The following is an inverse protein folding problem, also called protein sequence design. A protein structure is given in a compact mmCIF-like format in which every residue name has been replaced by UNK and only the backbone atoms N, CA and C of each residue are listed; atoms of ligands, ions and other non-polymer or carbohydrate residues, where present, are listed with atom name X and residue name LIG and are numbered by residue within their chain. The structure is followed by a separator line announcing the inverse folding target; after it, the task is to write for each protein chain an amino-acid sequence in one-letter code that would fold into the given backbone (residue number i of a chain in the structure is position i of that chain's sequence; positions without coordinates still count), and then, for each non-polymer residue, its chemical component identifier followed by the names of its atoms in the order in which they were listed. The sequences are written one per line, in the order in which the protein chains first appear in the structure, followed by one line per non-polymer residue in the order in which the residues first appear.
data_IF_560380730749
#
_entry.id   IF_560380730749
#
_cell.length_a   1.000
_cell.length_b   1.000
_cell.length_c   1.000
_cell.angle_alpha   90.00
_cell.angle_beta   90.00
_cell.angle_gamma   90.00
#
_symmetry.space_group_name_H-M   'P 1'
#
loop_
_entity.id
_entity.type
_entity.pdbx_description
1 polymer ?
#
# COMPACT_ATOMS: atom_id res chain seq x y z
N UNK A 1 -52.94 -5.66 30.57
CA UNK A 1 -52.07 -6.63 30.07
C UNK A 1 -50.86 -5.83 30.40
N UNK A 2 -49.88 -5.99 31.24
CA UNK A 2 -49.15 -6.39 31.89
C UNK A 2 -48.06 -6.78 30.63
N UNK A 3 -46.46 -6.97 30.79
CA UNK A 3 -45.85 -6.62 32.09
C UNK A 3 -44.70 -5.64 32.60
N UNK A 4 -44.32 -4.99 33.73
CA UNK A 4 -42.99 -4.24 34.13
C UNK A 4 -41.27 -5.42 34.14
N UNK A 5 -40.83 -4.98 34.32
CA UNK A 5 -39.59 -5.55 34.54
C UNK A 5 -38.23 -4.33 34.81
N UNK A 6 -38.41 -4.51 36.33
CA UNK A 6 -37.30 -3.24 37.13
C UNK A 6 -35.43 -3.30 37.27
N UNK A 7 -34.91 -2.50 37.37
CA UNK A 7 -34.03 -1.79 38.16
C UNK A 7 -33.07 -3.61 38.37
N UNK A 8 -31.69 -3.46 38.86
CA UNK A 8 -30.48 -2.91 38.80
C UNK A 8 -29.40 -3.13 39.55
N UNK A 9 -28.34 -2.42 39.70
CA UNK A 9 -27.05 -3.20 39.98
C UNK A 9 -27.13 -3.42 41.47
N UNK A 10 -25.78 -4.85 41.66
CA UNK A 10 -25.70 -4.66 42.64
C UNK A 10 -24.24 -5.25 42.86
N UNK A 11 -23.40 -4.35 43.46
CA UNK A 11 -22.12 -4.87 43.01
C UNK A 11 -21.43 -5.66 44.99
N UNK A 12 -20.66 -6.59 44.84
CA UNK A 12 -20.39 -6.86 45.88
C UNK A 12 -18.61 -7.60 45.96
N UNK A 13 -17.78 -6.64 46.23
CA UNK A 13 -16.46 -7.42 46.49
C UNK A 13 -15.83 -8.22 47.84
N UNK A 14 -15.57 -9.08 47.76
CA UNK A 14 -14.56 -9.69 48.62
C UNK A 14 -14.12 -11.15 47.91
N UNK A 15 -12.54 -11.00 47.81
CA UNK A 15 -11.35 -11.44 48.32
C UNK A 15 -10.92 -12.74 47.86
N UNK A 16 -9.79 -12.87 47.71
CA UNK A 16 -8.93 -13.97 47.57
C UNK A 16 -8.20 -15.71 48.42
N UNK A 17 -8.42 -16.65 47.76
CA UNK A 17 -7.72 -18.04 48.10
C UNK A 17 -6.43 -17.50 48.00
N UNK A 18 -5.56 -17.70 48.90
CA UNK A 18 -4.21 -17.64 48.90
C UNK A 18 -4.29 -18.94 50.00
N UNK A 19 -2.86 -19.69 50.25
CA UNK A 19 -2.22 -20.11 51.14
C UNK A 19 -2.91 -21.62 52.03
N UNK A 20 -2.41 -22.73 52.04
CA UNK A 20 -1.21 -22.97 53.03
C UNK A 20 -0.68 -24.18 52.34
N UNK A 21 0.96 -24.56 51.73
CA UNK A 21 1.96 -24.88 53.13
C UNK A 21 2.27 -26.31 53.46
N UNK A 22 3.24 -27.18 52.97
CA UNK A 22 4.37 -26.96 52.60
C UNK A 22 5.18 -28.62 52.45
N UNK A 23 5.81 -28.77 52.46
CA UNK A 23 7.51 -28.48 51.51
C UNK A 23 8.33 -30.30 50.94
N UNK A 24 9.72 -29.96 51.33
CA UNK A 24 10.52 -30.80 50.59
C UNK A 24 10.74 -31.52 49.14
N UNK A 25 11.85 -31.79 48.37
CA UNK A 25 12.98 -31.61 48.13
C UNK A 25 13.79 -31.29 47.10
N UNK A 26 14.62 -30.30 46.95
CA UNK A 26 15.83 -30.10 46.19
C UNK A 26 16.06 -30.65 44.07
N UNK A 27 16.17 -29.48 43.78
CA UNK A 27 16.88 -29.50 42.62
C UNK A 27 18.00 -30.53 42.39
N UNK A 28 18.37 -31.60 41.12
CA UNK A 28 18.94 -31.97 40.80
C UNK A 28 19.31 -31.99 39.17
N UNK A 29 20.37 -31.14 38.72
CA UNK A 29 20.85 -31.20 37.65
C UNK A 29 21.59 -32.48 37.36
N UNK A 30 21.57 -33.33 36.45
CA UNK A 30 22.62 -34.45 34.83
C UNK A 30 21.16 -34.80 34.19
N UNK A 31 21.63 -34.01 33.06
CA UNK A 31 22.53 -34.57 31.79
C UNK A 31 22.90 -35.79 31.55
N UNK A 32 22.78 -36.31 30.37
CA UNK A 32 23.24 -37.12 29.64
C UNK A 32 22.63 -38.67 29.92
N UNK A 33 22.05 -39.47 29.30
CA UNK A 33 22.10 -40.98 29.01
C UNK A 33 22.03 -41.27 27.37
N UNK A 34 23.06 -41.49 26.69
CA UNK A 34 22.86 -42.13 25.48
C UNK A 34 22.10 -43.57 25.72
N UNK A 35 20.96 -44.36 25.02
CA UNK A 35 20.96 -45.36 24.74
C UNK A 35 20.21 -45.83 23.75
N UNK A 36 20.69 -46.47 22.75
CA UNK A 36 20.37 -47.18 21.50
C UNK A 36 18.92 -48.08 21.32
N UNK A 37 18.25 -47.21 21.34
CA UNK A 37 16.72 -48.15 21.18
C UNK A 37 16.90 -48.23 19.45
N UNK A 38 16.32 -49.60 19.06
CA UNK A 38 16.00 -49.90 17.70
C UNK A 38 14.78 -49.18 17.42
N UNK A 39 15.19 -48.38 15.69
CA UNK A 39 13.81 -47.58 14.69
C UNK A 39 12.72 -48.80 14.70
N UNK A 40 11.56 -48.50 16.07
CA UNK A 40 10.67 -48.95 14.76
C UNK A 40 9.48 -47.24 14.02
N UNK A 41 8.95 -48.19 13.71
CA UNK A 41 8.57 -46.50 11.65
C UNK A 41 7.16 -46.18 11.99
N UNK A 42 6.37 -46.46 13.45
CA UNK A 42 5.62 -46.18 13.82
C UNK A 42 4.99 -45.22 14.97
N UNK A 43 5.87 -44.48 15.56
CA UNK A 43 5.97 -43.46 16.24
C UNK A 43 4.76 -42.80 15.47
N UNK A 44 3.65 -42.53 16.23
CA UNK A 44 2.33 -41.49 16.23
C UNK A 44 2.77 -40.55 16.91
N UNK A 45 3.01 -39.54 16.61
CA UNK A 45 3.55 -38.36 17.12
C UNK A 45 2.19 -37.68 17.45
N UNK A 46 1.56 -37.54 18.80
CA UNK A 46 0.77 -36.90 19.68
C UNK A 46 0.95 -35.35 19.24
N UNK A 47 -0.20 -34.49 18.71
CA UNK A 47 -0.35 -33.27 18.17
C UNK A 47 0.52 -32.49 19.01
N UNK A 48 -0.35 -32.52 20.28
CA UNK A 48 0.24 -31.71 21.44
C UNK A 48 1.69 -31.83 22.06
N UNK A 49 2.39 -32.33 21.42
CA UNK A 49 3.98 -32.86 22.45
C UNK A 49 4.66 -32.78 20.91
N UNK A 50 4.66 -31.80 20.11
CA UNK A 50 5.53 -31.99 18.70
C UNK A 50 6.73 -31.20 19.08
N UNK A 51 7.35 -31.37 19.36
CA UNK A 51 9.21 -30.55 19.38
C UNK A 51 8.90 -31.14 17.61
N UNK A 52 8.76 -30.87 16.58
CA UNK A 52 9.14 -31.34 15.37
C UNK A 52 10.47 -30.58 14.89
N UNK A 53 11.60 -31.23 15.46
CA UNK A 53 12.85 -30.49 14.81
C UNK A 53 12.98 -30.06 12.94
N UNK A 54 12.29 -30.45 12.20
CA UNK A 54 11.62 -30.07 10.67
C UNK A 54 11.19 -28.69 10.95
N UNK A 55 10.08 -28.12 11.62
CA UNK A 55 8.84 -27.06 11.82
C UNK A 55 10.02 -26.29 12.16
N UNK A 56 11.63 -26.43 13.15
CA UNK A 56 13.00 -25.32 13.65
C UNK A 56 13.32 -25.13 12.63
N UNK A 57 13.53 -25.97 11.22
CA UNK A 57 14.42 -25.52 10.11
C UNK A 57 13.89 -24.73 8.94
N UNK A 58 14.55 -23.76 8.58
CA UNK A 58 13.61 -22.56 7.79
C UNK A 58 13.69 -22.63 6.31
N UNK A 59 14.28 -24.18 6.07
CA UNK A 59 14.12 -24.27 4.42
C UNK A 59 13.26 -25.05 4.72
N UNK A 60 12.60 -26.30 5.38
CA UNK A 60 11.44 -27.20 5.46
C UNK A 60 10.16 -26.38 6.04
N UNK A 61 10.78 -25.22 6.33
CA UNK A 61 9.35 -24.40 6.66
C UNK A 61 9.33 -23.57 5.49
N UNK A 62 9.76 -23.03 4.51
CA UNK A 62 10.00 -22.21 3.53
C UNK A 62 9.09 -23.18 2.62
N UNK A 63 9.51 -24.58 2.04
CA UNK A 63 9.38 -25.10 1.42
C UNK A 63 7.73 -25.69 1.68
N UNK A 64 7.38 -25.93 3.05
CA UNK A 64 5.89 -25.65 3.17
C UNK A 64 4.91 -24.60 3.10
N UNK A 65 5.50 -23.51 3.41
CA UNK A 65 4.41 -22.14 3.51
C UNK A 65 4.33 -21.82 1.92
N UNK A 66 5.65 -22.11 0.89
CA UNK A 66 5.21 -21.78 -0.44
C UNK A 66 4.06 -22.15 -0.87
N UNK A 67 3.31 -23.64 -0.04
CA UNK A 67 2.29 -24.29 -0.83
C UNK A 67 0.83 -23.16 -0.22
N UNK A 68 0.97 -22.60 0.43
CA UNK A 68 0.15 -21.89 1.35
C UNK A 68 -0.23 -20.64 0.45
N UNK A 69 -1.98 -20.40 0.50
CA UNK A 69 -2.41 -19.30 -0.31
C UNK A 69 -2.44 -17.86 0.89
N UNK A 70 -2.04 -16.81 0.58
CA UNK A 70 -1.62 -15.62 1.03
C UNK A 70 -2.41 -15.28 2.67
N UNK A 71 -3.57 -15.39 2.24
CA UNK A 71 -4.02 -15.42 4.01
C UNK A 71 -3.64 -16.14 4.82
N UNK A 72 -3.15 -17.43 4.43
CA UNK A 72 -2.41 -18.83 5.45
C UNK A 72 -1.24 -18.36 5.37
N UNK A 73 -0.73 -17.72 4.94
CA UNK A 73 0.79 -16.94 5.25
C UNK A 73 0.64 -16.15 6.36
N UNK A 74 -0.46 -15.08 6.46
CA UNK A 74 -0.35 -13.99 7.02
C UNK A 74 -0.98 -14.94 8.86
N UNK A 75 -1.54 -15.90 9.06
CA UNK A 75 -1.98 -16.77 10.54
C UNK A 75 -0.49 -17.49 10.56
N UNK A 76 0.43 -18.16 9.68
CA UNK A 76 1.72 -18.53 9.96
C UNK A 76 2.32 -17.80 10.44
N UNK A 77 2.23 -16.38 9.79
CA UNK A 77 3.13 -15.50 10.83
C UNK A 77 3.00 -14.70 12.29
N UNK A 78 2.17 -15.36 12.84
CA UNK A 78 1.74 -15.31 13.97
C UNK A 78 2.09 -16.24 15.11
N UNK A 79 2.34 -16.99 14.34
CA UNK A 79 2.56 -18.59 15.11
C UNK A 79 4.16 -18.29 16.02
N UNK A 80 5.36 -18.06 15.13
CA UNK A 80 6.57 -17.68 16.37
C UNK A 80 7.61 -16.81 15.12
N UNK A 81 8.32 -16.59 15.87
CA UNK A 81 9.18 -15.85 15.28
C UNK A 81 10.26 -16.18 14.00
N UNK A 82 10.20 -17.19 13.83
CA UNK A 82 10.75 -18.14 12.62
C UNK A 82 9.57 -18.14 11.81
N UNK A 83 8.79 -18.70 12.22
CA UNK A 83 7.41 -18.43 11.26
C UNK A 83 7.48 -17.44 10.32
N UNK A 84 7.26 -16.11 11.29
CA UNK A 84 7.28 -14.67 10.72
C UNK A 84 8.53 -14.07 9.71
N UNK A 85 9.65 -14.40 9.95
CA UNK A 85 10.50 -14.40 9.19
C UNK A 85 10.42 -15.30 8.27
N UNK A 86 10.17 -16.32 8.14
CA UNK A 86 10.04 -17.12 6.51
C UNK A 86 8.56 -16.66 5.81
N UNK A 87 7.10 -16.58 6.59
CA UNK A 87 5.74 -16.19 5.92
C UNK A 87 5.97 -14.75 5.24
N UNK A 88 6.76 -13.68 6.24
CA UNK A 88 7.12 -12.37 5.37
C UNK A 88 8.21 -12.50 4.66
N UNK A 89 8.92 -13.48 4.28
CA UNK A 89 9.95 -13.63 2.86
C UNK A 89 9.10 -13.06 1.67
N UNK A 90 9.98 -12.17 1.08
CA UNK A 90 9.43 -11.40 -0.61
C UNK A 90 8.55 -12.52 -1.66
N UNK A 91 9.41 -13.17 -1.56
CA UNK A 91 9.28 -14.36 -2.30
C UNK A 91 8.60 -15.38 -2.55
N UNK A 92 8.18 -15.38 -1.25
CA UNK A 92 6.82 -16.78 -0.69
C UNK A 92 6.20 -15.85 -0.75
N UNK A 93 5.83 -14.38 -0.69
CA UNK A 93 4.46 -13.74 -0.58
C UNK A 93 4.26 -13.30 -2.15
N UNK A 94 5.57 -13.56 -2.97
CA UNK A 94 5.26 -12.86 -4.44
C UNK A 94 4.84 -14.17 -4.99
N UNK A 95 5.07 -15.60 -4.20
CA UNK A 95 5.01 -16.75 -5.28
C UNK A 95 3.52 -17.05 -5.07
N UNK A 96 2.71 -16.48 -3.50
CA UNK A 96 1.71 -16.80 -3.11
C UNK A 96 0.82 -15.78 -3.73
N UNK A 97 0.52 -14.77 -4.05
CA UNK A 97 0.48 -13.46 -4.57
C UNK A 97 0.00 -14.14 -6.36
N UNK A 98 0.92 -14.18 -6.95
CA UNK A 98 1.05 -14.79 -8.31
C UNK A 98 0.17 -16.09 -8.40
N UNK A 99 0.05 -16.95 -7.70
CA UNK A 99 0.09 -18.45 -8.22
C UNK A 99 -1.17 -18.72 -8.75
N UNK A 100 -2.62 -18.03 -7.81
CA UNK A 100 -3.76 -18.31 -7.99
C UNK A 100 -4.54 -17.36 -9.44
N UNK A 101 -3.89 -16.38 -10.06
CA UNK A 101 -3.96 -15.61 -11.45
C UNK A 101 -2.80 -15.82 -12.02
N UNK A 102 -2.16 -17.13 -12.31
CA UNK A 102 -1.35 -17.46 -13.53
C UNK A 102 -0.33 -16.49 -13.72
N UNK A 103 0.25 -15.40 -12.76
CA UNK A 103 0.70 -14.46 -13.81
C UNK A 103 2.59 -14.51 -13.67
N UNK A 104 2.74 -14.16 -14.52
CA UNK A 104 4.26 -14.13 -14.93
C UNK A 104 5.27 -13.86 -14.37
N UNK A 105 4.95 -12.13 -13.71
CA UNK A 105 6.00 -11.54 -13.10
C UNK A 105 5.28 -10.43 -12.09
N UNK A 106 5.81 -10.25 -10.74
CA UNK A 106 5.29 -8.86 -10.05
C UNK A 106 6.45 -8.20 -10.04
N UNK A 107 6.45 -6.82 -10.48
CA UNK A 107 7.70 -6.12 -10.14
C UNK A 107 6.89 -4.75 -8.85
N UNK A 108 8.36 -4.40 -8.48
CA UNK A 108 8.14 -3.48 -6.96
C UNK A 108 8.30 -4.01 -5.90
N UNK A 109 7.78 -2.95 -4.71
CA UNK A 109 7.59 -3.39 -3.28
C UNK A 109 6.94 -2.67 -2.84
N UNK A 110 5.91 -3.22 -2.05
CA UNK A 110 4.54 -2.33 -1.47
C UNK A 110 5.40 -1.80 -0.31
N UNK A 111 4.71 -0.58 -0.16
CA UNK A 111 4.84 -0.07 1.14
C UNK A 111 5.02 -0.60 2.68
N UNK A 112 3.69 -1.40 2.51
CA UNK A 112 3.55 -2.11 3.80
C UNK A 112 3.28 -3.27 3.69
N UNK A 113 3.21 -4.32 4.56
CA UNK A 113 2.85 -5.89 4.85
C UNK A 113 1.72 -6.09 4.62
N UNK A 114 1.02 -4.95 4.48
CA UNK A 114 -0.80 -4.90 4.86
C UNK A 114 -1.30 -5.33 3.20
N UNK A 115 -0.41 -5.23 2.31
CA UNK A 115 -1.09 -5.21 1.07
C UNK A 115 -1.14 -6.83 0.37
N UNK A 116 -0.50 -7.17 1.18
CA UNK A 116 -0.23 -8.84 1.20
C UNK A 116 -1.36 -9.75 1.46
N UNK A 117 -2.03 -9.21 2.32
CA UNK A 117 -3.14 -9.54 2.86
C UNK A 117 -4.13 -10.25 2.41
N UNK A 118 -4.61 -9.43 0.95
CA UNK A 118 -5.60 -9.54 0.39
C UNK A 118 -5.72 -9.68 -0.98
N UNK A 119 -5.90 -10.84 -1.86
CA UNK A 119 -5.61 -10.93 -2.90
C UNK A 119 -6.86 -11.71 -3.76
N UNK A 120 -7.73 -10.09 -3.69
CA UNK A 120 -8.95 -10.61 -4.81
C UNK A 120 -8.91 -9.64 -5.66
N UNK A 121 -9.44 -9.53 -6.95
CA UNK A 121 -9.33 -8.53 -8.25
C UNK A 121 -9.82 -7.24 -8.00
N UNK A 122 -10.08 -6.85 -6.79
CA UNK A 122 -10.13 -5.68 -6.81
C UNK A 122 -8.29 -4.94 -6.39
N UNK A 123 -7.64 -5.65 -6.47
CA UNK A 123 -6.56 -5.17 -6.21
C UNK A 123 -5.53 -4.64 -7.01
N UNK A 124 -6.33 -5.27 -8.24
CA UNK A 124 -5.44 -4.89 -9.99
C UNK A 124 -6.23 -4.12 -10.35
N UNK A 125 -5.73 -3.20 -10.86
CA UNK A 125 -5.93 -2.29 -11.82
C UNK A 125 -5.28 -1.72 -13.09
N UNK A 126 -6.32 -1.92 -14.20
CA UNK A 126 -5.12 -1.62 -15.54
C UNK A 126 -4.92 -0.09 -15.63
N UNK A 127 -4.13 0.31 -15.49
CA UNK A 127 -3.50 2.11 -15.91
C UNK A 127 -3.32 1.97 -17.26
N UNK A 128 -4.67 2.67 -17.90
CA UNK A 128 -4.62 3.84 -18.84
C UNK A 128 -4.83 5.11 -18.99
N UNK A 129 -3.38 5.32 -19.98
CA UNK A 129 -2.99 6.92 -19.99
C UNK A 129 -4.50 7.64 -21.17
N UNK A 130 -4.69 8.58 -20.13
CA UNK A 130 -5.44 9.95 -21.10
C UNK A 130 -5.14 10.67 -22.27
N UNK A 131 -5.92 10.61 -23.32
CA UNK A 131 -5.78 10.91 -24.39
C UNK A 131 -6.98 12.09 -24.45
N UNK A 132 -6.52 13.04 -25.43
CA UNK A 132 -8.12 14.03 -25.74
C UNK A 132 -8.85 13.16 -26.30
N UNK A 133 -9.95 13.40 -25.41
CA UNK A 133 -11.21 12.93 -25.84
C UNK A 133 -11.47 12.23 -24.84
N UNK A 134 -10.97 11.34 -24.28
CA UNK A 134 -11.60 10.62 -23.09
C UNK A 134 -12.21 11.31 -21.81
N UNK A 135 -13.47 10.17 -21.52
CA UNK A 135 -14.14 10.44 -20.70
C UNK A 135 -14.22 9.84 -19.59
N UNK A 136 -14.55 9.39 -18.22
CA UNK A 136 -15.16 8.49 -17.32
C UNK A 136 -16.07 7.48 -18.08
N UNK A 137 -16.90 7.72 -18.87
CA UNK A 137 -18.16 6.86 -19.76
C UNK A 137 -17.43 6.52 -20.66
N UNK A 138 -16.60 7.06 -21.41
CA UNK A 138 -16.31 6.59 -23.02
C UNK A 138 -15.39 5.26 -22.15
N UNK A 139 -14.47 5.47 -21.23
CA UNK A 139 -13.40 4.44 -21.02
C UNK A 139 -14.31 3.59 -19.76
N UNK A 140 -15.30 3.71 -19.17
CA UNK A 140 -16.07 3.10 -19.10
C UNK A 140 -16.76 2.02 -19.70
N UNK A 141 -17.49 2.45 -21.21
CA UNK A 141 -17.55 1.45 -22.17
C UNK A 141 -16.43 0.78 -23.19
N UNK A 142 -15.26 1.25 -22.93
CA UNK A 142 -13.97 0.66 -23.87
C UNK A 142 -13.58 -0.61 -22.71
N UNK A 143 -13.72 -0.64 -21.20
CA UNK A 143 -13.57 -1.36 -20.88
C UNK A 143 -14.51 -2.53 -19.66
N UNK A 144 -15.75 -2.22 -20.27
CA UNK A 144 -16.94 -2.69 -19.61
C UNK A 144 -16.94 -3.04 -18.16
N UNK A 145 -17.00 -2.01 -17.85
CA UNK A 145 -16.76 -0.97 -16.04
C UNK A 145 -17.63 -0.23 -15.22
N UNK A 146 -18.21 -0.02 -14.94
CA UNK A 146 -19.16 0.84 -14.48
C UNK A 146 -18.49 2.30 -14.13
N UNK A 147 -19.17 3.47 -14.21
CA UNK A 147 -18.33 4.95 -14.21
C UNK A 147 -18.02 5.01 -12.54
N UNK A 148 -18.66 4.27 -11.76
CA UNK A 148 -19.14 4.54 -10.34
C UNK A 148 -17.43 3.90 -9.79
N UNK A 149 -17.09 2.79 -10.53
CA UNK A 149 -15.92 1.73 -10.02
C UNK A 149 -14.92 2.36 -10.46
N UNK A 150 -14.21 3.09 -11.14
CA UNK A 150 -13.63 3.74 -11.86
C UNK A 150 -13.67 4.90 -11.28
N UNK A 151 -14.28 5.77 -10.87
CA UNK A 151 -14.45 6.91 -9.70
C UNK A 151 -14.14 6.92 -8.15
N UNK A 152 -14.88 5.91 -7.94
CA UNK A 152 -14.32 5.24 -6.17
C UNK A 152 -12.97 4.74 -6.61
N UNK A 153 -12.43 3.71 -7.48
CA UNK A 153 -11.00 3.34 -7.55
C UNK A 153 -10.20 4.48 -7.29
N UNK A 154 -10.22 5.80 -8.18
CA UNK A 154 -9.59 7.21 -8.58
C UNK A 154 -9.75 8.07 -7.27
N UNK A 155 -10.72 7.86 -6.32
CA UNK A 155 -10.72 8.95 -5.52
C UNK A 155 -11.46 10.15 -6.15
N UNK A 156 -12.46 10.06 -6.93
CA UNK A 156 -12.75 11.31 -7.62
C UNK A 156 -14.25 10.89 -7.54
N UNK A 157 -14.89 12.67 -7.43
CA UNK A 157 -16.02 12.50 -6.75
C UNK A 157 -17.13 12.86 -8.00
N UNK A 158 -16.28 13.74 -9.39
CA UNK A 158 -16.78 14.27 -10.30
C UNK A 158 -15.89 13.84 -11.61
N UNK A 159 -16.40 13.87 -12.69
CA UNK A 159 -15.96 14.00 -14.35
C UNK A 159 -14.62 15.22 -14.18
N UNK A 160 -14.76 15.92 -13.78
CA UNK A 160 -13.79 16.92 -13.60
C UNK A 160 -12.07 16.85 -13.63
N UNK A 161 -11.76 16.00 -12.33
CA UNK A 161 -11.05 15.00 -12.07
C UNK A 161 -10.30 14.57 -12.62
N UNK A 162 -10.71 14.43 -14.08
CA UNK A 162 -10.06 13.40 -15.64
C UNK A 162 -8.97 14.23 -15.64
N UNK A 163 -9.07 15.80 -15.89
CA UNK A 163 -8.27 16.79 -16.96
C UNK A 163 -7.55 17.03 -16.39
N UNK A 164 -7.20 16.60 -15.01
CA UNK A 164 -5.73 16.96 -14.02
C UNK A 164 -4.79 16.42 -13.50
N UNK A 165 -5.21 14.79 -14.54
CA UNK A 165 -4.40 13.84 -14.08
C UNK A 165 -4.12 13.09 -15.68
N UNK A 166 -2.54 11.99 -15.83
CA UNK A 166 -2.27 11.81 -17.07
C UNK A 166 -2.61 10.10 -17.48
N UNK A 167 -2.97 9.75 -15.82
CA UNK A 167 -3.40 8.16 -15.98
C UNK A 167 -5.02 7.87 -15.20
N UNK A 168 -5.82 6.93 -15.93
CA UNK A 168 -6.39 6.33 -14.42
C UNK A 168 -6.29 4.96 -14.21
N UNK A 169 -7.00 4.66 -13.07
CA UNK A 169 -7.01 3.59 -12.89
C UNK A 169 -8.21 2.48 -13.14
N UNK A 170 -8.61 1.53 -13.95
CA UNK A 170 -9.59 0.93 -14.56
C UNK A 170 -9.55 -0.04 -13.61
N UNK A 171 -10.74 -0.52 -13.07
CA UNK A 171 -10.99 -1.43 -12.46
C UNK A 171 -10.77 -2.99 -13.30
N UNK A 172 -10.54 -4.13 -12.86
CA UNK A 172 -10.30 -5.34 -13.66
C UNK A 172 -11.23 -6.17 -13.73
N UNK A 173 -12.32 -5.95 -14.53
CA UNK A 173 -13.48 -6.81 -14.69
C UNK A 173 -12.89 -8.63 -14.94
N UNK A 174 -12.11 -9.03 -15.79
CA UNK A 174 -11.37 -9.78 -16.67
C UNK A 174 -10.78 -10.84 -15.99
N UNK A 175 -10.40 -11.83 -15.14
CA UNK A 175 -9.22 -11.79 -14.43
C UNK A 175 -8.37 -12.64 -15.72
N UNK A 176 -8.61 -13.03 -17.08
CA UNK A 176 -8.03 -13.97 -17.92
C UNK A 176 -7.18 -12.85 -18.49
N UNK A 177 -6.92 -11.47 -18.22
CA UNK A 177 -5.91 -10.53 -18.44
C UNK A 177 -4.71 -10.66 -17.74
N UNK A 178 -5.28 -11.22 -16.37
CA UNK A 178 -3.38 -11.32 -15.61
C UNK A 178 -3.45 -12.48 -15.72
N UNK A 179 -3.36 -13.48 -16.43
CA UNK A 179 -2.87 -14.71 -16.79
C UNK A 179 -1.48 -14.25 -17.99
N UNK A 180 -0.26 -14.83 -17.44
CA UNK A 180 0.98 -14.66 -18.27
C UNK A 180 1.18 -13.25 -18.16
N UNK A 181 0.90 -11.97 -17.53
CA UNK A 181 0.70 -10.65 -17.38
C UNK A 181 1.88 -10.97 -16.30
N UNK A 182 2.50 -9.44 -16.67
CA UNK A 182 3.15 -8.52 -15.11
C UNK A 182 2.53 -7.57 -14.42
N UNK A 183 2.31 -7.78 -13.30
CA UNK A 183 1.81 -6.51 -12.96
C UNK A 183 2.79 -5.79 -12.10
N UNK A 184 2.75 -4.07 -11.30
CA UNK A 184 3.40 -3.74 -10.88
C UNK A 184 3.25 -2.95 -9.90
N UNK A 185 3.57 -3.43 -8.44
CA UNK A 185 2.99 -2.70 -7.25
C UNK A 185 3.57 -1.31 -7.16
N UNK A 186 2.56 -0.39 -6.90
CA UNK A 186 2.62 0.75 -7.33
C UNK A 186 1.55 1.72 -6.50
N UNK A 187 2.02 2.62 -5.48
CA UNK A 187 1.45 3.48 -5.03
C UNK A 187 0.86 4.72 -5.89
N UNK A 188 -0.50 4.93 -6.48
CA UNK A 188 -1.01 6.00 -6.91
C UNK A 188 -0.69 7.25 -6.24
N UNK A 189 -0.34 7.97 -6.42
CA UNK A 189 -0.72 9.52 -5.77
C UNK A 189 -1.86 10.34 -5.60
N UNK A 190 -2.84 9.84 -7.05
CA UNK A 190 -4.06 10.66 -7.04
C UNK A 190 -4.95 9.75 -6.20
N UNK A 191 -4.79 8.39 -6.31
CA UNK A 191 -6.13 7.43 -5.62
C UNK A 191 -5.30 7.19 -4.27
N UNK A 192 -4.29 7.57 -4.18
CA UNK A 192 -3.68 7.80 -2.53
C UNK A 192 -4.16 6.21 -1.84
N UNK A 193 -3.36 5.67 -2.84
CA UNK A 193 -3.60 3.69 -2.46
C UNK A 193 -2.52 2.69 -3.50
N UNK A 194 -2.36 1.50 -2.29
CA UNK A 194 -1.30 0.92 -3.17
C UNK A 194 -2.12 -0.06 -3.96
N UNK A 195 -1.75 -0.20 -5.59
CA UNK A 195 -2.40 -1.61 -6.23
C UNK A 195 -1.27 -1.62 -6.84
N UNK A 196 -1.81 -3.10 -7.92
CA UNK A 196 -1.31 -4.22 -8.36
C UNK A 196 -1.58 -3.49 -10.29
N UNK A 197 -0.74 -2.61 -10.81
CA UNK A 197 -1.00 -2.52 -11.39
C UNK A 197 -0.78 -3.13 -13.28
N UNK A 198 -1.92 -3.37 -13.72
CA UNK A 198 -1.68 -3.46 -15.29
C UNK A 198 -1.24 -2.65 -16.48
N UNK A 199 -0.14 -2.79 -17.14
CA UNK A 199 0.03 -1.86 -18.39
C UNK A 199 -0.54 -2.50 -19.36
N UNK A 200 -1.02 -2.07 -20.35
CA UNK A 200 -1.47 -2.37 -21.47
C UNK A 200 -0.68 -2.11 -23.11
N UNK A 201 -0.64 -0.44 -22.83
CA UNK A 201 -0.14 0.44 -23.56
C UNK A 201 1.51 0.61 -23.67
N UNK A 202 1.93 -0.53 -22.97
CA UNK A 202 3.59 -0.27 -22.62
C UNK A 202 3.90 0.06 -21.43
N UNK A 203 4.98 -0.22 -20.99
CA UNK A 203 5.91 -0.23 -19.44
C UNK A 203 5.40 1.69 -19.63
N UNK A 204 5.57 2.16 -18.45
CA UNK A 204 5.70 3.82 -18.49
C UNK A 204 7.27 4.19 -18.68
N UNK A 205 7.76 4.74 -19.06
CA UNK A 205 8.92 5.13 -19.28
C UNK A 205 9.31 5.88 -17.78
N UNK A 206 9.62 4.94 -16.83
CA UNK A 206 9.46 5.43 -15.14
C UNK A 206 10.52 6.76 -15.03
N UNK A 207 11.66 7.14 -15.98
CA UNK A 207 12.76 7.72 -15.46
C UNK A 207 12.73 8.96 -16.28
N UNK A 208 11.34 9.55 -16.95
CA UNK A 208 11.12 11.17 -17.12
C UNK A 208 9.69 11.97 -16.09
N UNK A 209 8.95 10.82 -15.36
CA UNK A 209 7.67 11.55 -14.81
C UNK A 209 8.14 12.21 -13.36
N UNK A 210 9.09 11.69 -12.84
CA UNK A 210 9.73 12.41 -11.35
C UNK A 210 10.20 13.88 -11.50
N UNK A 211 10.82 14.22 -12.93
CA UNK A 211 11.37 15.17 -13.10
C UNK A 211 9.94 16.34 -13.92
N UNK A 212 8.73 15.85 -14.54
CA UNK A 212 8.05 16.54 -15.35
C UNK A 212 7.19 17.38 -13.99
N UNK A 213 6.78 16.33 -12.98
CA UNK A 213 6.47 17.35 -11.73
C UNK A 213 7.19 18.82 -11.04
N UNK A 214 7.99 18.65 -11.55
CA UNK A 214 9.28 19.95 -11.45
C UNK A 214 8.98 20.74 -12.59
N UNK A 215 8.53 20.61 -13.89
CA UNK A 215 8.01 21.10 -15.69
C UNK A 215 6.82 21.12 -15.27
N UNK A 216 5.77 21.40 -13.74
CA UNK A 216 4.47 21.48 -14.28
C UNK A 216 4.60 23.12 -13.06
N UNK A 217 5.37 22.86 -12.05
CA UNK A 217 5.69 24.26 -11.29
C UNK A 217 6.45 25.25 -12.56
N UNK A 218 7.41 25.00 -13.21
CA UNK A 218 7.81 25.96 -14.42
C UNK A 218 6.34 26.81 -15.08
N UNK A 219 6.02 25.37 -15.55
CA UNK A 219 4.62 26.24 -16.49
C UNK A 219 3.89 27.57 -15.79
N UNK A 220 3.18 26.44 -13.91
CA UNK A 220 3.11 27.85 -13.59
C UNK A 220 3.60 28.78 -13.03
N UNK A 221 4.84 29.10 -12.80
CA UNK A 221 6.22 29.58 -12.36
C UNK A 221 5.95 30.93 -14.27
N UNK A 222 5.91 30.31 -15.45
CA UNK A 222 5.85 30.93 -16.44
C UNK A 222 4.13 32.00 -16.96
N UNK A 223 3.73 30.96 -16.35
CA UNK A 223 2.44 31.83 -16.46
C UNK A 223 1.94 32.77 -15.28
N UNK A 224 2.76 33.06 -13.96
CA UNK A 224 2.57 34.00 -13.03
C UNK A 224 3.42 35.20 -13.24
N UNK A 225 4.60 34.89 -13.70
CA UNK A 225 5.54 35.94 -14.47
C UNK A 225 5.08 36.44 -16.19
N UNK A 226 5.01 36.09 -16.82
CA UNK A 226 4.13 36.38 -17.70
C UNK A 226 2.45 37.46 -17.37
N UNK A 227 1.64 37.19 -16.15
CA UNK A 227 0.95 38.05 -15.63
C UNK A 227 1.37 39.14 -15.49
N UNK A 228 2.55 39.10 -14.49
CA UNK A 228 3.05 40.29 -13.42
C UNK A 228 4.07 41.13 -14.51
N UNK A 229 4.15 40.20 -16.00
CA UNK A 229 4.92 41.33 -16.99
C UNK A 229 3.93 42.50 -17.26
N UNK A 230 2.60 41.44 -17.43
CA UNK A 230 1.22 42.46 -18.17
C UNK A 230 0.66 43.59 -16.94
N UNK A 231 0.68 43.33 -16.23
CA UNK A 231 0.39 44.03 -14.84
C UNK A 231 1.45 45.02 -14.64
N UNK A 232 2.61 45.00 -14.77
CA UNK A 232 3.97 45.88 -14.48
C UNK A 232 4.57 46.23 -15.66
N UNK A 233 4.12 45.56 -16.80
CA UNK A 233 4.62 46.46 -18.20
C UNK A 233 6.14 47.01 -18.26
N UNK A 234 6.98 45.63 -17.75
CA UNK A 234 8.15 45.27 -17.60
C UNK A 234 8.48 44.11 -18.50
N UNK A 235 10.10 44.24 -18.54
CA UNK A 235 10.49 42.55 -19.37
C UNK A 235 10.33 41.79 -18.49
N UNK A 236 10.39 40.47 -18.90
CA UNK A 236 10.93 38.88 -18.02
C UNK A 236 11.62 39.00 -17.20
N UNK A 237 13.12 39.24 -17.18
CA UNK A 237 14.04 39.69 -16.41
C UNK A 237 13.44 40.08 -15.18
N UNK A 238 13.42 41.37 -15.00
CA UNK A 238 12.58 42.40 -14.35
C UNK A 238 11.37 41.62 -13.19
N UNK A 239 10.05 41.54 -14.30
CA UNK A 239 9.30 40.47 -13.96
C UNK A 239 9.41 39.21 -12.54
N UNK A 240 11.18 38.75 -13.18
CA UNK A 240 11.40 37.43 -12.49
C UNK A 240 11.86 38.05 -11.10
N UNK A 241 12.65 39.41 -11.38
CA UNK A 241 13.72 39.82 -10.06
C UNK A 241 12.68 39.73 -8.96
N UNK A 242 11.61 40.53 -9.06
CA UNK A 242 10.50 41.12 -7.93
C UNK A 242 9.92 39.79 -7.38
N UNK A 243 8.99 38.96 -8.33
CA UNK A 243 8.83 37.32 -8.42
C UNK A 243 9.47 36.12 -7.42
N UNK A 244 10.85 36.64 -7.56
CA UNK A 244 12.37 36.72 -6.64
C UNK A 244 12.27 36.88 -5.38
N UNK A 245 12.46 37.95 -5.43
CA UNK A 245 11.79 39.25 -3.96
C UNK A 245 11.09 38.43 -2.79
N UNK A 246 9.95 38.28 -3.95
CA UNK A 246 8.69 38.08 -2.80
C UNK A 246 8.50 36.36 -2.85
N UNK A 247 9.66 36.03 -2.87
CA UNK A 247 9.38 34.40 -2.74
C UNK A 247 8.60 33.87 -2.92
N UNK A 248 7.57 34.01 -4.49
CA UNK A 248 6.91 34.01 -5.18
C UNK A 248 5.46 34.07 -5.36
N UNK A 249 5.28 35.19 -4.65
CA UNK A 249 4.00 36.01 -4.21
C UNK A 249 3.76 37.34 -5.37
N UNK A 250 3.11 36.72 -6.36
CA UNK A 250 2.38 37.98 -7.13
C UNK A 250 2.62 39.28 -6.68
N UNK A 251 1.64 39.23 -6.06
CA UNK A 251 0.94 40.52 -5.02
C UNK A 251 1.84 41.14 -4.63
N UNK A 252 2.77 40.26 -3.71
CA UNK A 252 3.88 41.34 -3.18
C UNK A 252 4.64 41.96 -3.74
N UNK A 253 5.30 41.05 -5.02
CA UNK A 253 5.92 41.49 -6.01
C UNK A 253 5.41 42.65 -6.21
N UNK A 254 4.22 42.99 -6.74
CA UNK A 254 3.71 44.33 -7.26
C UNK A 254 3.77 45.34 -6.74
N UNK A 255 3.70 45.14 -5.03
CA UNK A 255 3.29 46.07 -3.86
C UNK A 255 5.02 46.71 -4.11
N UNK A 256 6.12 46.12 -3.86
CA UNK A 256 7.60 46.29 -3.70
C UNK A 256 8.08 47.01 -4.99
N UNK A 257 7.32 46.50 -5.95
CA UNK A 257 7.65 47.37 -7.65
C UNK A 257 6.81 48.70 -7.57
N UNK A 258 5.90 48.69 -7.16
CA UNK A 258 4.89 50.00 -6.99
C UNK A 258 5.44 51.04 -6.15
N UNK A 259 6.66 50.56 -5.17
CA UNK A 259 7.00 51.38 -4.13
C UNK A 259 8.26 51.87 -4.66
N UNK A 260 9.09 51.10 -5.24
CA UNK A 260 10.64 51.67 -6.37
C UNK A 260 9.57 52.82 -7.29
N UNK A 261 8.93 52.30 -7.91
CA UNK A 261 8.94 53.52 -8.87
C UNK A 261 8.13 54.86 -7.53
N UNK A 262 8.03 54.83 -6.77
CA UNK A 262 7.64 56.27 -6.02
C UNK A 262 8.49 56.47 -5.59
N UNK A 263 9.77 56.08 -4.91
CA UNK A 263 11.25 56.19 -5.11
C UNK A 263 11.97 57.24 -6.38
N UNK A 264 11.76 56.75 -7.61
CA UNK A 264 12.00 57.66 -8.99
C UNK A 264 11.58 58.88 -8.88
N UNK A 265 10.31 59.10 -8.28
CA UNK A 265 9.55 60.54 -8.78
C UNK A 265 9.61 61.58 -7.38
N UNK A 266 10.66 61.61 -6.62
CA UNK A 266 10.76 62.23 -6.28
C UNK A 266 12.30 62.67 -6.14
#
# INVERSE_FOLDING_TARGET
MGCCGDDGDDGEILQPLTHSDDPNTSNRHQAAAVDGGVAEPDAVISPMNSNFSALACSDTLRAILERLPLLDLARAACVSRLWRLVASDREIQTGAFKAPWKLKAVVGNPSSGSFWRDNSLNRFAISHRLVRGDSVASLAVKYFVQVMDIKCLNNMMSDHGIYSRERLLIPLSKPDLLINGTCYIELDACAKREVAVLYLEGIPDRKLNCILNRVTSDQGKRRIIESLRRSMQVDDGTAQYYLSLSNGDPRAALMEFSEDLTWERQ
#
